data_IF_327130217110
#
_entry.id   IF_327130217110
#
_cell.length_a   1.000
_cell.length_b   1.000
_cell.length_c   1.000
_cell.angle_alpha   90.00
_cell.angle_beta   90.00
_cell.angle_gamma   90.00
#
_symmetry.space_group_name_H-M   'P 1'
#
loop_
_entity.id
_entity.type
_entity.pdbx_description
1 polymer ?
#
# COMPACT_ATOMS: atom_id res chain seq x y z
N UNK A 1 24.70 3.32 -17.05
CA UNK A 1 24.61 2.34 -15.59
C UNK A 1 24.34 3.12 -14.58
N UNK A 2 24.31 4.36 -14.30
CA UNK A 2 23.50 4.86 -13.06
C UNK A 2 22.43 4.82 -12.88
N UNK A 3 20.79 4.95 -13.77
CA UNK A 3 20.06 4.78 -13.95
C UNK A 3 19.51 3.28 -13.26
N UNK A 4 19.94 2.42 -14.01
CA UNK A 4 19.11 0.92 -13.81
C UNK A 4 19.74 0.72 -12.11
N UNK A 5 21.28 1.39 -12.10
CA UNK A 5 21.89 1.08 -10.41
C UNK A 5 20.74 1.50 -9.34
N UNK A 6 19.85 2.74 -9.49
CA UNK A 6 19.37 3.64 -8.70
C UNK A 6 17.83 2.79 -8.84
N UNK A 7 17.40 2.24 -9.79
CA UNK A 7 15.81 1.43 -10.21
C UNK A 7 16.72 0.23 -8.85
N UNK A 8 17.38 -0.55 -9.42
CA UNK A 8 18.09 -1.61 -8.29
C UNK A 8 17.92 -1.71 -7.20
N UNK A 9 18.03 -0.21 -6.70
CA UNK A 9 18.13 -0.34 -4.93
C UNK A 9 17.44 0.49 -5.31
N UNK A 10 16.09 1.49 -5.17
CA UNK A 10 14.97 1.36 -5.39
C UNK A 10 13.90 -0.21 -5.17
N UNK A 11 14.30 -1.19 -5.74
CA UNK A 11 13.64 -2.40 -6.05
C UNK A 11 14.37 -3.28 -5.11
N UNK A 12 15.68 -2.97 -4.46
CA UNK A 12 16.13 -3.52 -3.13
C UNK A 12 15.63 -2.99 -1.89
N UNK A 13 15.28 -1.86 -1.90
CA UNK A 13 14.65 -1.18 -0.59
C UNK A 13 12.88 -1.88 -0.92
N UNK A 14 12.20 -1.90 -2.02
CA UNK A 14 11.18 -2.59 -1.94
C UNK A 14 10.90 -4.30 -1.79
N UNK A 15 12.44 -5.08 -1.61
CA UNK A 15 12.12 -6.32 -1.21
C UNK A 15 11.54 -6.28 0.21
N UNK A 16 12.01 -5.14 0.71
CA UNK A 16 11.83 -5.11 2.10
C UNK A 16 10.31 -5.01 2.52
N UNK A 17 9.54 -4.64 1.44
CA UNK A 17 8.22 -3.51 1.60
C UNK A 17 7.30 -4.41 1.37
N UNK A 18 7.19 -5.47 0.47
CA UNK A 18 6.40 -6.94 0.41
C UNK A 18 5.58 -6.60 -1.02
N UNK A 19 5.92 -6.02 -2.03
CA UNK A 19 5.76 -5.56 -3.35
C UNK A 19 6.14 -7.32 -4.51
N UNK A 20 5.41 -7.98 -4.51
CA UNK A 20 5.63 -9.36 -5.19
C UNK A 20 6.81 -8.94 -6.39
N UNK A 21 7.48 -9.88 -7.13
CA UNK A 21 7.61 -10.05 -8.29
C UNK A 21 7.10 -10.06 -9.73
N UNK A 22 5.78 -10.43 -9.64
CA UNK A 22 4.36 -10.35 -10.62
C UNK A 22 4.22 -9.08 -10.73
N UNK A 23 3.86 -8.61 -9.70
CA UNK A 23 3.41 -7.04 -10.11
C UNK A 23 4.49 -5.66 -10.51
N UNK A 24 5.71 -6.40 -10.02
CA UNK A 24 6.67 -5.13 -10.92
C UNK A 24 6.53 -5.77 -12.27
N UNK A 25 6.48 -6.98 -12.75
CA UNK A 25 6.80 -7.64 -14.23
C UNK A 25 5.46 -6.60 -15.10
N UNK A 26 3.94 -7.22 -14.26
CA UNK A 26 2.98 -6.45 -14.39
C UNK A 26 2.90 -5.17 -15.07
N UNK A 27 3.73 -3.73 -13.61
CA UNK A 27 4.17 -2.44 -14.50
C UNK A 27 4.98 -2.26 -15.86
N UNK A 28 6.00 -2.60 -15.85
CA UNK A 28 7.24 -3.20 -16.47
C UNK A 28 6.33 -3.32 -17.71
N UNK A 29 4.92 -5.02 -17.92
CA UNK A 29 4.73 -4.84 -19.54
C UNK A 29 3.58 -3.90 -19.69
N UNK A 30 2.54 -3.21 -18.96
CA UNK A 30 1.84 -2.15 -19.00
C UNK A 30 2.35 -1.00 -19.80
N UNK A 31 3.54 -0.36 -18.91
CA UNK A 31 4.41 0.82 -19.35
C UNK A 31 4.76 0.60 -20.98
N UNK A 32 5.61 -0.85 -21.00
CA UNK A 32 5.84 -0.72 -22.58
C UNK A 32 4.77 -1.27 -23.26
N UNK A 33 3.36 -1.58 -23.07
CA UNK A 33 2.30 -1.48 -23.72
C UNK A 33 1.79 -0.34 -24.91
N UNK A 34 2.52 0.69 -23.59
CA UNK A 34 1.75 2.39 -23.77
C UNK A 34 2.72 3.01 -24.44
N UNK A 35 4.17 2.63 -24.63
CA UNK A 35 5.30 3.07 -24.86
C UNK A 35 5.29 2.45 -26.51
N UNK A 36 4.43 3.00 -27.30
CA UNK A 36 4.52 1.85 -28.76
C UNK A 36 5.81 2.31 -29.12
N UNK A 37 6.19 3.38 -29.47
CA UNK A 37 7.75 3.87 -29.90
C UNK A 37 9.04 4.03 -29.19
N UNK A 38 8.96 2.84 -28.22
CA UNK A 38 9.33 2.60 -27.02
C UNK A 38 10.77 3.76 -27.04
N UNK A 39 10.43 5.05 -26.56
CA UNK A 39 10.87 6.30 -26.40
C UNK A 39 11.55 6.13 -24.69
N UNK A 40 11.21 5.35 -23.91
CA UNK A 40 11.42 5.20 -22.50
C UNK A 40 10.57 6.12 -21.60
N UNK A 41 9.49 6.78 -21.88
CA UNK A 41 8.54 7.34 -21.22
C UNK A 41 7.00 7.82 -22.11
N UNK A 42 6.31 7.65 -21.31
CA UNK A 42 4.54 8.37 -21.91
C UNK A 42 4.52 9.69 -21.90
N UNK A 43 3.69 10.08 -22.26
CA UNK A 43 3.23 11.63 -22.42
C UNK A 43 2.19 11.64 -21.27
N UNK A 44 1.51 12.25 -20.92
CA UNK A 44 0.44 12.29 -19.91
C UNK A 44 -1.18 12.30 -20.38
N UNK A 45 -1.04 11.76 -21.62
CA UNK A 45 -1.93 10.94 -22.03
C UNK A 45 -2.27 9.45 -21.80
N UNK A 46 -0.89 8.74 -22.73
CA UNK A 46 -0.44 7.58 -22.35
C UNK A 46 -0.59 7.75 -21.00
N UNK A 47 0.24 7.92 -20.12
CA UNK A 47 0.80 7.63 -18.64
C UNK A 47 -1.11 7.60 -18.04
N UNK A 48 -2.03 8.55 -17.90
CA UNK A 48 -3.17 8.12 -17.66
C UNK A 48 -3.81 7.12 -18.09
N UNK A 49 -4.00 7.01 -19.26
CA UNK A 49 -4.63 5.91 -19.90
C UNK A 49 -3.69 4.51 -19.42
N UNK A 50 -2.67 4.46 -19.27
CA UNK A 50 -1.72 3.24 -18.30
C UNK A 50 -2.33 3.39 -17.12
N UNK A 51 -2.58 4.46 -15.93
CA UNK A 51 -3.17 3.82 -15.12
C UNK A 51 -4.47 3.57 -14.65
N UNK A 52 -5.47 4.26 -16.06
CA UNK A 52 -6.66 3.55 -15.63
C UNK A 52 -6.21 1.96 -16.35
N UNK A 53 -6.00 1.24 -17.21
CA UNK A 53 -5.60 -0.01 -17.27
C UNK A 53 -5.49 -1.06 -16.45
N UNK A 54 -4.23 -0.44 -15.43
CA UNK A 54 -3.89 -1.29 -14.32
C UNK A 54 -5.14 -1.13 -13.08
N UNK A 55 -6.22 -0.28 -13.40
CA UNK A 55 -7.15 -0.15 -11.97
C UNK A 55 -7.23 1.00 -11.16
N UNK A 56 -6.61 2.14 -11.86
CA UNK A 56 -6.10 3.07 -10.59
C UNK A 56 -8.02 4.17 -11.28
N UNK A 57 -8.50 4.39 -10.02
CA UNK A 57 -9.81 4.57 -10.54
C UNK A 57 -9.26 6.78 -10.24
N UNK A 58 -9.34 6.95 -11.80
CA UNK A 58 -8.85 8.17 -12.37
C UNK A 58 -10.51 8.63 -12.72
N UNK A 59 -10.96 9.81 -12.34
CA UNK A 59 -11.99 10.22 -12.33
C UNK A 59 -12.25 10.69 -13.90
N UNK A 60 -13.30 10.02 -14.64
CA UNK A 60 -13.38 10.68 -16.17
C UNK A 60 -14.23 12.26 -16.31
N UNK A 61 -13.60 13.05 -16.29
CA UNK A 61 -13.86 14.48 -16.36
C UNK A 61 -14.05 14.82 -17.75
N UNK A 62 -15.10 15.65 -17.86
CA UNK A 62 -15.20 16.35 -19.48
C UNK A 62 -13.88 17.18 -19.83
N UNK A 63 -13.27 16.82 -21.06
CA UNK A 63 -12.44 17.86 -21.88
C UNK A 63 -11.87 19.44 -21.28
N UNK A 64 -11.01 19.92 -20.61
CA UNK A 64 -10.88 21.47 -20.65
C UNK A 64 -11.28 21.50 -18.67
N UNK A 65 -11.73 20.49 -18.27
CA UNK A 65 -12.40 20.42 -16.88
C UNK A 65 -10.99 19.74 -15.83
N UNK A 66 -10.72 20.44 -14.75
CA UNK A 66 -8.91 20.05 -14.26
C UNK A 66 -9.26 18.83 -13.30
N UNK A 67 -8.64 18.01 -13.50
CA UNK A 67 -8.12 16.88 -12.79
C UNK A 67 -7.49 16.56 -11.19
N UNK A 68 -7.81 17.04 -10.40
CA UNK A 68 -7.32 17.46 -9.44
C UNK A 68 -6.67 15.96 -8.63
N UNK A 69 -7.36 14.73 -8.91
CA UNK A 69 -6.35 13.49 -8.41
C UNK A 69 -4.94 13.22 -9.97
N UNK A 70 -5.33 13.36 -11.13
CA UNK A 70 -4.22 13.42 -11.68
C UNK A 70 -2.91 14.08 -11.79
N UNK A 71 -3.82 15.41 -11.33
CA UNK A 71 -2.36 16.75 -10.97
C UNK A 71 -2.00 16.32 -9.65
N UNK A 72 -2.44 15.45 -8.75
CA UNK A 72 -1.56 15.48 -7.53
C UNK A 72 -0.86 13.93 -7.61
N UNK A 73 -0.72 13.50 -9.04
CA UNK A 73 -0.09 12.28 -9.40
C UNK A 73 1.08 12.68 -10.11
N UNK A 74 0.67 13.72 -11.30
CA UNK A 74 1.60 14.67 -11.54
C UNK A 74 2.94 15.71 -10.99
N UNK A 75 2.44 15.71 -9.73
CA UNK A 75 3.15 16.78 -8.88
C UNK A 75 4.19 15.78 -8.79
N UNK A 76 3.92 14.39 -8.53
CA UNK A 76 4.87 13.37 -7.95
C UNK A 76 6.02 13.10 -9.37
N UNK A 77 5.15 12.52 -10.34
CA UNK A 77 5.83 11.64 -11.37
C UNK A 77 6.78 12.87 -12.62
N UNK A 78 6.32 13.68 -12.50
CA UNK A 78 6.33 15.24 -13.43
C UNK A 78 7.11 16.30 -12.76
N UNK A 79 7.92 16.91 -11.67
CA UNK A 79 8.01 17.70 -10.87
C UNK A 79 8.49 18.81 -12.12
N UNK A 80 9.03 18.55 -12.91
CA UNK A 80 9.46 19.29 -13.50
C UNK A 80 8.50 19.74 -14.84
N UNK A 81 7.51 19.30 -14.45
CA UNK A 81 6.92 19.49 -16.30
C UNK A 81 7.00 19.76 -17.18
N UNK A 82 7.78 18.47 -17.86
CA UNK A 82 8.16 18.65 -18.63
C UNK A 82 7.41 17.73 -20.30
N UNK A 83 6.51 17.38 -19.67
CA UNK A 83 5.08 16.66 -20.34
C UNK A 83 5.41 14.87 -20.32
N UNK A 84 6.36 14.60 -19.94
CA UNK A 84 6.33 13.38 -19.93
C UNK A 84 7.12 12.55 -18.60
N UNK A 85 6.57 11.36 -18.45
CA UNK A 85 6.99 10.55 -17.34
C UNK A 85 7.97 9.33 -17.95
N UNK A 86 8.80 9.23 -17.17
CA UNK A 86 9.86 8.36 -17.41
C UNK A 86 9.35 6.40 -17.19
N UNK A 87 10.11 5.41 -17.71
CA UNK A 87 10.14 4.15 -16.81
C UNK A 87 10.42 4.58 -15.41
N UNK A 88 11.51 4.90 -15.23
CA UNK A 88 12.06 5.18 -13.53
C UNK A 88 10.75 5.65 -13.27
N UNK A 89 10.11 7.23 -13.30
CA UNK A 89 9.17 8.01 -12.67
C UNK A 89 8.19 6.84 -12.61
N UNK A 90 7.62 6.30 -13.00
CA UNK A 90 6.47 5.66 -13.40
C UNK A 90 6.54 4.34 -11.90
N UNK A 91 8.00 3.63 -12.52
CA UNK A 91 8.06 2.56 -11.40
C UNK A 91 8.28 2.67 -10.35
N UNK A 92 8.75 3.48 -9.89
CA UNK A 92 9.05 4.63 -8.50
C UNK A 92 7.75 4.84 -7.96
N UNK A 93 6.77 5.46 -8.69
CA UNK A 93 5.33 5.84 -8.23
C UNK A 93 4.96 4.27 -8.25
N UNK A 94 4.45 2.99 -8.92
CA UNK A 94 3.91 2.34 -8.74
C UNK A 94 3.85 1.56 -7.25
N UNK A 95 5.56 1.33 -7.16
CA UNK A 95 6.12 0.55 -6.08
C UNK A 95 5.78 1.70 -4.75
N UNK A 96 5.81 2.88 -4.91
CA UNK A 96 5.34 3.63 -3.83
C UNK A 96 3.91 3.73 -3.10
N UNK A 97 3.22 3.68 -4.52
CA UNK A 97 2.00 3.44 -4.09
C UNK A 97 1.36 2.28 -3.79
N UNK A 98 1.95 0.90 -4.10
CA UNK A 98 1.83 -0.43 -3.58
C UNK A 98 2.07 -0.07 -2.55
N UNK A 99 3.44 0.00 -1.92
CA UNK A 99 3.96 -0.03 -0.89
C UNK A 99 2.74 1.14 0.79
N UNK A 100 2.11 1.88 -0.39
CA UNK A 100 1.13 3.21 0.63
C UNK A 100 -0.37 1.98 0.89
N UNK A 101 -0.17 0.96 0.41
CA UNK A 101 -1.32 0.16 0.06
C UNK A 101 -0.76 -1.08 1.40
N UNK A 102 0.32 -1.22 1.49
CA UNK A 102 0.65 -3.08 2.32
C UNK A 102 0.09 -2.84 3.59
N UNK A 103 -0.32 -1.95 4.12
CA UNK A 103 -1.10 -2.23 5.28
C UNK A 103 -2.38 -1.48 5.43
N UNK A 104 -3.51 -2.02 4.44
CA UNK A 104 -4.68 -1.64 5.16
C UNK A 104 -5.27 -2.13 6.32
N UNK A 105 -5.69 -1.59 6.45
CA UNK A 105 -6.66 -1.46 8.28
C UNK A 105 -6.80 -3.08 7.92
N UNK A 106 -7.95 -3.00 6.94
CA UNK A 106 -8.02 -4.51 6.83
C UNK A 106 -7.18 -5.78 7.12
N UNK A 107 -6.09 -5.60 6.04
CA UNK A 107 -5.01 -6.33 6.01
C UNK A 107 -3.85 -6.68 7.29
N UNK A 108 -4.18 -5.39 8.36
CA UNK A 108 -3.88 -5.92 9.53
C UNK A 108 -4.33 -6.09 10.60
N UNK A 109 -6.04 -5.94 10.19
CA UNK A 109 -7.03 -6.78 11.48
C UNK A 109 -6.68 -7.77 10.86
N UNK A 110 -6.99 -8.51 9.17
CA UNK A 110 -6.99 -10.01 9.14
C UNK A 110 -5.30 -10.68 9.78
N UNK A 111 -4.30 -9.85 9.54
CA UNK A 111 -3.24 -10.43 10.28
C UNK A 111 -3.65 -10.49 11.89
N UNK A 112 -3.68 -10.34 12.47
CA UNK A 112 -4.57 -9.81 14.03
C UNK A 112 -5.01 -11.19 14.40
N UNK A 113 -5.89 -11.51 13.65
CA UNK A 113 -7.41 -12.02 13.48
C UNK A 113 -6.51 -13.84 13.20
N UNK A 114 -5.35 -13.86 12.15
CA UNK A 114 -4.31 -14.95 12.25
C UNK A 114 -4.61 -15.48 13.39
N UNK A 115 -3.45 -14.84 14.05
CA UNK A 115 -2.43 -15.00 15.34
C UNK A 115 -3.61 -15.12 16.80
N UNK A 116 -4.92 -14.95 16.52
CA UNK A 116 -5.66 -15.76 17.10
C UNK A 116 -5.98 -17.17 17.32
N UNK A 117 -6.03 -18.03 18.34
CA UNK A 117 -7.47 -18.96 18.12
C UNK A 117 -8.66 -18.86 17.64
N UNK A 118 -9.14 -19.76 16.40
CA UNK A 118 -9.99 -20.07 16.30
C UNK A 118 -10.63 -18.63 15.37
N UNK A 119 -9.82 -17.85 14.90
CA UNK A 119 -10.73 -16.71 14.33
C UNK A 119 -11.00 -15.72 15.20
N UNK A 120 -11.21 -15.34 16.15
CA UNK A 120 -11.84 -14.48 17.27
C UNK A 120 -11.73 -13.34 17.04
N UNK A 121 -12.77 -12.49 17.04
CA UNK A 121 -12.42 -10.71 17.60
C UNK A 121 -11.21 -9.74 18.37
N UNK A 122 -10.57 -11.30 18.81
CA UNK A 122 -9.60 -10.61 20.12
C UNK A 122 -8.30 -11.67 19.71
N UNK A 123 -7.26 -10.97 20.54
CA UNK A 123 -5.98 -11.49 20.50
C UNK A 123 -5.59 -11.39 22.01
N UNK A 124 -4.87 -12.82 22.39
CA UNK A 124 -4.65 -12.67 24.00
C UNK A 124 -2.85 -12.17 24.19
N UNK A 125 -2.50 -11.73 25.42
CA UNK A 125 -0.86 -11.44 25.29
C UNK A 125 -0.25 -12.51 24.89
N UNK A 126 -0.59 -14.03 25.39
CA UNK A 126 0.06 -15.23 24.83
C UNK A 126 0.35 -15.21 23.60
N UNK A 127 -0.87 -15.40 22.69
CA UNK A 127 -0.69 -15.39 21.19
C UNK A 127 -0.04 -14.45 20.86
N UNK A 128 0.38 -13.01 21.26
CA UNK A 128 1.09 -12.45 20.81
C UNK A 128 2.39 -12.25 21.01
N UNK A 129 3.05 -12.84 21.77
CA UNK A 129 4.50 -13.71 22.70
C UNK A 129 4.41 -15.04 21.62
N UNK A 130 3.63 -15.72 21.38
CA UNK A 130 4.10 -16.77 20.36
C UNK A 130 4.44 -16.73 19.19
N UNK A 131 4.08 -15.60 18.13
CA UNK A 131 4.05 -14.93 17.08
C UNK A 131 4.55 -13.99 16.96
N UNK A 132 4.99 -12.95 17.58
CA UNK A 132 5.38 -11.74 16.95
C UNK A 132 6.93 -11.46 18.21
N UNK A 133 7.96 -11.22 17.95
CA UNK A 133 8.78 -10.89 19.18
C UNK A 133 8.37 -9.61 19.78
N UNK A 134 9.17 -10.08 20.97
CA UNK A 134 8.45 -9.92 22.47
C UNK A 134 8.36 -8.12 22.12
N UNK A 135 9.39 -7.40 21.78
CA UNK A 135 9.35 -5.84 21.47
C UNK A 135 8.20 -5.94 21.34
N UNK A 136 7.63 -5.96 19.61
CA UNK A 136 6.72 -6.28 19.25
C UNK A 136 4.78 -6.58 19.81
N UNK A 137 5.14 -7.67 20.74
CA UNK A 137 4.15 -7.86 21.76
C UNK A 137 3.78 -7.19 22.69
N UNK A 138 4.89 -6.66 23.23
CA UNK A 138 5.09 -5.53 24.15
C UNK A 138 3.99 -4.36 23.76
N UNK A 139 4.77 -3.70 22.65
CA UNK A 139 4.03 -2.39 21.60
C UNK A 139 2.61 -2.31 21.90
N UNK A 140 2.04 -3.87 21.49
CA UNK A 140 0.55 -4.17 21.11
C UNK A 140 -0.17 -3.92 22.15
N UNK A 141 0.89 -4.75 22.99
CA UNK A 141 -0.18 -4.66 24.42
C UNK A 141 -0.67 -3.49 25.47
N UNK A 142 0.51 -2.71 25.21
CA UNK A 142 0.48 -1.58 25.69
C UNK A 142 -0.53 -0.47 25.38
N UNK A 143 -0.92 -0.79 23.98
CA UNK A 143 -1.52 0.32 23.09
C UNK A 143 -3.09 -0.82 23.12
N UNK A 144 -3.21 -1.39 22.86
CA UNK A 144 -4.71 -2.40 22.98
C UNK A 144 -5.36 -2.07 24.16
N UNK A 145 -6.86 -2.23 23.77
CA UNK A 145 -7.78 -1.88 25.28
C UNK A 145 -8.33 -3.55 25.75
N UNK A 146 -8.75 -3.65 26.47
CA UNK A 146 -9.00 -4.76 26.60
C UNK A 146 -10.37 -4.97 25.71
N UNK A 147 -10.43 -6.18 25.07
CA UNK A 147 -12.03 -6.82 24.39
C UNK A 147 -13.48 -6.95 25.11
N UNK A 148 -14.42 -6.23 24.78
CA UNK A 148 -15.52 -6.15 25.39
C UNK A 148 -16.52 -6.96 24.44
N UNK A 149 -16.56 -8.02 24.84
CA UNK A 149 -18.01 -9.36 24.19
C UNK A 149 -19.10 -8.33 23.46
N UNK A 150 -19.45 -8.06 21.98
CA UNK A 150 -20.96 -7.50 21.87
C UNK A 150 -22.09 -7.96 22.08
N UNK A 151 -22.12 -9.29 22.38
CA UNK A 151 -23.13 -9.79 22.89
C UNK A 151 -23.86 -9.88 24.26
N UNK A 152 -22.43 -10.11 25.04
CA UNK A 152 -22.61 -10.16 26.46
C UNK A 152 -22.26 -8.50 27.33
N UNK A 153 -21.57 -7.58 26.53
CA UNK A 153 -21.03 -6.68 27.04
C UNK A 153 -20.21 -6.70 28.00
N UNK A 154 -19.63 -8.01 28.24
CA UNK A 154 -18.44 -8.30 28.99
C UNK A 154 -17.25 -8.38 28.80
N UNK A 155 -16.32 -7.65 29.16
CA UNK A 155 -14.64 -7.96 28.96
C UNK A 155 -14.53 -9.06 29.65
N UNK A 156 -14.04 -9.98 28.09
CA UNK A 156 -13.39 -10.70 28.58
C UNK A 156 -11.52 -10.79 28.97
N UNK A 157 -11.60 -11.63 30.43
CA UNK A 157 -9.71 -11.44 31.10
C UNK A 157 -9.32 -11.87 29.84
N UNK A 158 -7.84 -10.70 29.96
CA UNK A 158 -7.03 -11.21 28.83
C UNK A 158 -6.94 -11.06 27.42
N UNK A 159 -8.55 -10.52 27.26
CA UNK A 159 -8.43 -10.60 25.40
C UNK A 159 -8.53 -8.89 25.27
N UNK A 160 -7.57 -8.60 24.19
CA UNK A 160 -7.17 -7.40 23.61
C UNK A 160 -7.88 -7.31 22.37
N UNK A 161 -8.76 -6.06 22.06
CA UNK A 161 -9.03 -5.29 20.88
C UNK A 161 -8.17 -4.77 19.91
N UNK A 162 -7.91 -5.68 19.24
CA UNK A 162 -6.89 -4.96 17.89
C UNK A 162 -7.92 -4.55 16.76
N UNK A 163 -9.18 -4.77 16.59
CA UNK A 163 -9.91 -4.07 15.59
C UNK A 163 -9.75 -2.95 15.95
N UNK A 164 -10.24 -2.28 17.11
CA UNK A 164 -10.26 -0.78 17.54
C UNK A 164 -8.86 -0.10 17.22
N UNK A 165 -7.95 -0.64 17.92
CA UNK A 165 -6.57 -0.41 17.66
C UNK A 165 -6.26 -0.21 16.21
N UNK A 166 -6.01 -0.84 15.67
CA UNK A 166 -6.49 -1.07 13.53
C UNK A 166 -6.55 0.45 13.59
N UNK A 167 -8.25 0.12 13.49
CA UNK A 167 -8.95 1.56 13.41
C UNK A 167 -8.35 3.15 14.02
N UNK A 168 -7.88 2.76 15.18
CA UNK A 168 -7.12 4.19 16.05
C UNK A 168 -5.90 4.81 14.99
N UNK A 169 -5.17 3.91 14.49
CA UNK A 169 -3.63 3.40 13.39
C UNK A 169 -4.14 4.22 12.39
N UNK A 170 -4.83 4.12 11.61
CA UNK A 170 -5.26 4.75 10.28
C UNK A 170 -6.71 5.53 10.05
N UNK A 171 -6.87 6.07 11.37
CA UNK A 171 -8.09 7.78 11.72
C UNK A 171 -7.28 8.62 12.56
N UNK A 172 -5.94 9.08 12.09
CA UNK A 172 -4.94 9.97 12.04
C UNK A 172 -4.85 10.77 10.60
#
# INVERSE_FOLDING_TARGET
MRMLHNLEQQIQARNQSGVTEEALREFSMMFRHFDREKLGRLDHQQFKSCLRALGYDLPMVDEGQPEPEFQRILDVVDPNRDGYVTLQEFMAFMINKETENVRSSEEIEMAFRALSKELRPYVTAEELYANLTPEQAEYCIKRMKPYVDAVSGRTIAGALDFEQFVHSMFQS
#
